data_IF_300484343127
#
_entry.id   IF_300484343127
#
_cell.length_a   1.000
_cell.length_b   1.000
_cell.length_c   1.000
_cell.angle_alpha   90.00
_cell.angle_beta   90.00
_cell.angle_gamma   90.00
#
_symmetry.space_group_name_H-M   'P 1'
#
loop_
_entity.id
_entity.type
_entity.pdbx_description
1 polymer ?
#
# COMPACT_ATOMS: atom_id res chain seq x y z
N UNK A 1 42.64 -53.32 4.48
CA UNK A 1 43.86 -51.92 4.73
C UNK A 1 43.49 -50.61 5.15
N UNK A 2 42.74 -50.57 6.69
CA UNK A 2 42.39 -49.22 6.11
C UNK A 2 43.35 -48.42 7.59
N UNK A 3 43.28 -47.46 7.47
CA UNK A 3 43.27 -46.53 8.50
C UNK A 3 44.12 -46.53 9.71
N UNK A 4 45.23 -46.68 9.99
CA UNK A 4 46.32 -46.00 10.59
C UNK A 4 47.17 -44.93 10.39
N UNK A 5 46.96 -43.53 10.24
CA UNK A 5 47.24 -42.47 10.12
C UNK A 5 48.13 -41.95 11.95
N UNK A 6 49.23 -41.92 12.15
CA UNK A 6 49.54 -41.86 13.67
C UNK A 6 49.01 -40.48 14.03
N UNK A 7 48.55 -40.50 15.02
CA UNK A 7 48.22 -39.48 16.31
C UNK A 7 48.97 -38.16 15.75
N UNK A 8 50.36 -37.99 15.31
CA UNK A 8 51.26 -37.26 14.70
C UNK A 8 50.70 -36.65 13.38
N UNK A 9 50.63 -36.88 12.81
CA UNK A 9 50.45 -37.07 11.29
C UNK A 9 48.77 -36.01 11.74
N UNK A 10 47.79 -36.65 11.91
CA UNK A 10 47.13 -36.09 12.08
C UNK A 10 46.72 -34.29 12.69
N UNK A 11 47.89 -34.39 13.73
CA UNK A 11 48.17 -33.49 14.84
C UNK A 11 48.84 -31.98 13.65
N UNK A 12 50.05 -32.72 12.58
CA UNK A 12 50.60 -31.85 11.97
C UNK A 12 49.34 -31.41 10.59
N UNK A 13 48.82 -31.89 10.10
CA UNK A 13 47.49 -32.03 9.27
C UNK A 13 46.71 -30.76 9.42
N UNK A 14 46.43 -30.63 10.81
CA UNK A 14 45.15 -29.71 11.82
C UNK A 14 46.10 -28.41 11.87
N UNK A 15 47.49 -28.69 12.41
CA UNK A 15 48.46 -27.67 12.42
C UNK A 15 48.62 -26.69 11.31
N UNK A 16 48.99 -27.18 10.18
CA UNK A 16 49.03 -27.05 8.68
C UNK A 16 47.70 -25.85 8.30
N UNK A 17 46.28 -27.36 8.54
CA UNK A 17 45.57 -26.68 7.76
C UNK A 17 45.13 -25.30 8.34
N UNK A 18 45.30 -25.09 9.77
CA UNK A 18 45.21 -24.01 10.43
C UNK A 18 45.86 -22.88 10.26
N UNK A 19 47.15 -23.16 9.72
CA UNK A 19 47.86 -22.18 9.38
C UNK A 19 47.59 -21.56 7.79
N UNK A 20 47.20 -21.93 7.00
CA UNK A 20 47.05 -21.74 5.97
C UNK A 20 45.52 -21.72 5.42
N UNK A 21 44.55 -21.54 6.28
CA UNK A 21 42.85 -21.26 6.42
C UNK A 21 42.38 -20.61 7.40
N UNK A 22 43.16 -21.00 9.11
CA UNK A 22 42.58 -20.17 10.14
C UNK A 22 42.07 -18.18 10.08
N UNK A 23 43.05 -17.51 8.88
CA UNK A 23 42.93 -16.50 9.04
C UNK A 23 41.96 -15.89 8.46
N UNK A 24 41.68 -16.35 7.41
CA UNK A 24 40.23 -16.65 6.78
C UNK A 24 38.77 -16.84 7.19
N UNK A 25 39.01 -17.95 8.07
CA UNK A 25 38.15 -18.57 9.09
C UNK A 25 37.84 -17.14 9.94
N UNK A 26 38.75 -16.93 10.54
CA UNK A 26 38.21 -15.86 11.61
C UNK A 26 38.16 -14.41 11.30
N UNK A 27 38.54 -14.09 9.83
CA UNK A 27 37.91 -12.65 9.10
C UNK A 27 36.46 -13.56 8.78
N UNK A 28 35.96 -14.42 8.46
CA UNK A 28 34.40 -14.23 8.39
C UNK A 28 33.56 -14.68 9.44
N UNK A 29 34.34 -15.27 10.46
CA UNK A 29 33.49 -15.25 11.86
C UNK A 29 33.22 -13.87 12.16
N UNK A 30 34.70 -12.87 12.06
CA UNK A 30 34.04 -11.61 12.43
C UNK A 30 33.42 -10.74 11.72
N UNK A 31 33.07 -11.14 10.83
CA UNK A 31 32.21 -10.50 9.33
C UNK A 31 30.65 -10.74 9.80
N UNK A 32 30.55 -12.46 9.58
CA UNK A 32 29.38 -12.93 10.40
C UNK A 32 29.09 -12.34 11.74
N UNK A 33 29.87 -12.32 12.81
CA UNK A 33 29.29 -11.33 14.27
C UNK A 33 28.62 -10.02 13.72
N UNK A 34 29.73 -8.98 13.01
CA UNK A 34 29.44 -7.55 12.87
C UNK A 34 28.28 -7.87 11.51
N UNK A 35 27.86 -8.66 10.68
CA UNK A 35 27.04 -8.35 10.09
C UNK A 35 25.83 -8.92 10.99
N UNK A 36 25.51 -9.97 11.60
CA UNK A 36 24.16 -10.38 12.56
C UNK A 36 24.35 -9.11 13.36
N UNK A 37 25.56 -8.24 14.08
CA UNK A 37 25.01 -7.52 15.25
C UNK A 37 24.56 -6.40 14.28
N UNK A 38 24.54 -5.65 13.27
CA UNK A 38 24.11 -4.70 12.62
C UNK A 38 22.81 -5.19 12.53
N UNK A 39 22.40 -6.42 11.75
CA UNK A 39 20.87 -6.57 11.56
C UNK A 39 20.00 -6.33 12.53
N UNK A 40 20.71 -6.67 13.97
CA UNK A 40 19.71 -7.04 15.02
C UNK A 40 19.65 -5.47 15.42
N UNK A 41 20.99 -4.40 15.34
CA UNK A 41 20.12 -2.99 15.81
C UNK A 41 19.63 -2.30 15.26
N UNK A 42 19.61 -2.86 13.84
CA UNK A 42 18.75 -2.11 12.98
C UNK A 42 16.79 -2.61 13.16
N UNK A 43 16.70 -4.14 13.20
CA UNK A 43 15.92 -4.32 13.56
C UNK A 43 14.73 -4.20 14.87
N UNK A 44 15.69 -3.95 15.90
CA UNK A 44 15.46 -3.48 17.10
C UNK A 44 15.11 -2.13 17.03
N UNK A 45 15.49 -1.16 16.94
CA UNK A 45 15.46 0.01 16.17
C UNK A 45 14.54 0.43 15.78
N UNK A 46 14.18 -0.22 14.34
CA UNK A 46 12.77 -0.79 14.11
C UNK A 46 11.55 -0.87 14.28
N UNK A 47 11.82 -1.68 15.35
CA UNK A 47 10.67 -2.28 16.16
C UNK A 47 10.22 -1.19 17.43
N UNK A 48 11.09 -0.40 18.37
CA UNK A 48 11.10 0.36 19.08
C UNK A 48 10.21 1.73 18.52
N UNK A 49 11.00 2.16 16.89
CA UNK A 49 9.87 3.21 16.63
C UNK A 49 8.64 2.38 16.17
N UNK A 50 8.26 1.40 15.81
CA UNK A 50 6.79 0.73 15.51
C UNK A 50 5.69 1.25 16.39
N UNK A 51 6.43 0.44 17.75
CA UNK A 51 6.05 0.37 19.14
C UNK A 51 5.55 1.94 19.69
N UNK A 52 6.52 2.83 19.25
CA UNK A 52 6.70 4.47 19.33
C UNK A 52 5.06 4.67 18.97
N UNK A 53 5.23 4.44 17.61
CA UNK A 53 4.25 4.79 16.39
C UNK A 53 2.97 4.29 16.27
N UNK A 54 2.72 2.66 17.11
CA UNK A 54 1.46 2.90 17.33
C UNK A 54 0.74 3.48 18.49
N UNK A 55 1.38 3.62 20.18
CA UNK A 55 1.19 4.86 20.57
C UNK A 55 0.18 6.07 20.24
N UNK A 56 1.62 6.73 19.67
CA UNK A 56 1.07 8.01 18.70
C UNK A 56 -0.20 7.87 18.12
N UNK A 57 -0.16 6.77 17.65
CA UNK A 57 -1.46 6.77 16.06
C UNK A 57 -2.76 6.41 17.39
N UNK A 58 -2.49 5.60 18.54
CA UNK A 58 -3.84 5.39 19.40
C UNK A 58 -4.11 6.43 19.66
N UNK A 59 -2.95 8.00 19.96
CA UNK A 59 -3.68 9.15 20.45
C UNK A 59 -4.36 9.90 19.38
N UNK A 60 -3.94 9.44 18.14
CA UNK A 60 -4.08 10.34 16.79
C UNK A 60 -5.54 9.88 16.78
N UNK A 61 -5.94 8.64 16.96
CA UNK A 61 -7.10 8.04 16.37
C UNK A 61 -8.11 8.70 17.53
N UNK A 62 -7.96 8.62 18.79
CA UNK A 62 -8.59 8.86 19.88
C UNK A 62 -9.55 10.48 19.50
N UNK A 63 -8.11 11.43 19.13
CA UNK A 63 -8.55 12.67 18.87
C UNK A 63 -8.58 12.66 17.61
N UNK A 64 -8.87 12.34 16.46
CA UNK A 64 -9.73 12.36 15.15
C UNK A 64 -11.44 11.48 15.10
N UNK A 65 -11.74 11.15 16.32
CA UNK A 65 -13.02 10.84 16.59
C UNK A 65 -13.75 12.29 17.31
N UNK A 66 -12.96 13.16 17.56
CA UNK A 66 -13.08 14.66 17.66
C UNK A 66 -13.31 15.11 16.34
N UNK A 67 -13.86 15.64 15.12
CA UNK A 67 -13.94 16.12 14.21
C UNK A 67 -13.25 17.03 14.23
N UNK A 68 -13.29 18.24 15.05
CA UNK A 68 -12.87 19.45 15.29
C UNK A 68 -11.54 19.86 15.49
N UNK A 69 -11.31 18.77 15.81
CA UNK A 69 -9.63 18.40 16.74
C UNK A 69 -8.57 18.97 15.68
N UNK A 70 -7.97 20.32 16.01
CA UNK A 70 -6.93 20.71 15.35
C UNK A 70 -5.77 19.65 15.61
N UNK A 71 -5.52 18.98 16.53
CA UNK A 71 -4.49 18.53 17.57
C UNK A 71 -4.33 17.07 16.82
N UNK A 72 -5.43 16.49 16.55
CA UNK A 72 -5.55 15.54 15.74
C UNK A 72 -4.34 15.17 14.28
N UNK A 73 -4.37 16.71 13.60
CA UNK A 73 -4.01 17.43 12.26
C UNK A 73 -2.68 17.69 13.09
N UNK A 74 -2.10 17.85 13.93
CA UNK A 74 -0.80 17.95 14.35
C UNK A 74 0.07 16.43 14.99
N UNK A 75 -0.58 15.85 15.57
CA UNK A 75 0.02 14.80 16.25
C UNK A 75 -0.35 13.84 14.62
N UNK A 76 -0.66 13.46 13.64
CA UNK A 76 -0.80 13.44 12.88
C UNK A 76 0.24 13.19 11.82
N UNK A 77 0.68 14.62 11.30
CA UNK A 77 1.50 15.32 11.04
C UNK A 77 3.00 15.04 11.22
N UNK A 78 3.36 14.84 13.00
CA UNK A 78 4.12 14.10 13.61
C UNK A 78 4.41 12.47 13.71
N UNK A 79 3.36 11.82 12.95
CA UNK A 79 3.16 10.39 12.78
C UNK A 79 4.32 10.55 11.67
N UNK A 80 3.72 11.04 10.60
CA UNK A 80 4.08 10.78 9.13
C UNK A 80 5.54 11.58 9.41
N UNK A 81 6.22 12.62 9.74
CA UNK A 81 7.43 12.40 10.04
C UNK A 81 8.65 12.01 10.57
N UNK A 82 7.98 11.82 12.22
CA UNK A 82 8.89 10.79 12.68
C UNK A 82 8.94 9.46 12.62
N UNK A 83 7.67 8.72 12.03
CA UNK A 83 7.44 7.46 11.55
C UNK A 83 7.33 6.76 10.74
N UNK A 84 7.80 7.54 9.45
CA UNK A 84 7.54 7.27 8.19
C UNK A 84 7.68 5.49 7.32
N UNK A 85 8.71 5.30 8.04
CA UNK A 85 8.78 3.22 7.62
C UNK A 85 7.64 2.43 8.28
N UNK A 86 7.11 3.11 9.70
CA UNK A 86 5.87 2.20 10.29
C UNK A 86 4.58 2.51 9.09
N UNK A 87 4.06 0.83 9.55
CA UNK A 87 2.45 0.77 9.18
C UNK A 87 1.81 2.01 9.35
N UNK A 88 1.97 2.68 10.80
CA UNK A 88 1.00 3.24 11.93
C UNK A 88 1.11 4.85 10.60
N UNK A 89 2.26 5.50 10.25
CA UNK A 89 2.56 6.64 9.21
C UNK A 89 1.50 6.50 8.10
N UNK A 90 1.64 5.11 7.50
CA UNK A 90 0.82 5.44 6.33
C UNK A 90 -0.85 4.99 6.53
N UNK A 91 -1.25 4.28 7.64
CA UNK A 91 -2.77 4.21 8.44
C UNK A 91 -2.96 6.16 8.53
N UNK A 92 -2.17 6.36 9.53
CA UNK A 92 -2.28 8.06 9.66
C UNK A 92 -2.69 8.80 8.10
N UNK A 93 -1.98 8.83 7.31
CA UNK A 93 -1.76 9.34 6.14
C UNK A 93 -3.04 9.05 5.80
N UNK A 94 -3.33 7.99 5.17
CA UNK A 94 -5.06 7.64 5.04
C UNK A 94 -6.27 8.30 5.75
N UNK A 95 -6.39 8.43 6.90
CA UNK A 95 -6.99 9.14 7.91
C UNK A 95 -7.12 10.24 7.73
N UNK A 96 -5.95 11.13 7.49
CA UNK A 96 -5.74 12.07 7.59
C UNK A 96 -6.23 12.73 6.26
N UNK A 97 -6.35 12.09 5.10
CA UNK A 97 -6.94 11.94 3.63
C UNK A 97 -8.31 12.25 3.91
N UNK A 98 -9.12 11.69 4.54
CA UNK A 98 -10.37 11.70 5.07
C UNK A 98 -10.46 12.68 5.97
N UNK A 99 -9.74 13.20 6.33
CA UNK A 99 -10.24 14.45 7.54
C UNK A 99 -10.18 15.22 6.87
N UNK A 100 -9.39 15.21 5.82
CA UNK A 100 -9.04 16.91 4.40
C UNK A 100 -10.41 16.56 3.76
N UNK A 101 -10.88 15.79 3.30
CA UNK A 101 -12.05 15.59 2.66
C UNK A 101 -13.40 15.99 3.50
N UNK A 102 -13.24 15.33 4.88
CA UNK A 102 -14.74 15.92 5.69
C UNK A 102 -14.85 17.59 5.75
N UNK A 103 -13.37 18.04 5.59
CA UNK A 103 -12.64 19.33 5.77
C UNK A 103 -12.88 20.09 4.61
N UNK A 104 -13.95 19.69 3.58
CA UNK A 104 -13.22 20.66 1.90
C UNK A 104 -12.18 20.99 1.90
N UNK A 105 -11.09 19.95 2.10
CA UNK A 105 -9.66 20.01 1.52
C UNK A 105 -8.98 19.23 0.46
N UNK A 106 -9.82 18.85 -0.95
CA UNK A 106 -9.24 17.95 -2.16
C UNK A 106 -7.98 17.80 -1.64
N UNK A 107 -7.04 19.14 -2.11
CA UNK A 107 -5.75 19.26 -2.05
C UNK A 107 -5.05 18.49 -1.56
N UNK A 108 -5.15 18.79 0.02
CA UNK A 108 -4.85 18.19 1.11
C UNK A 108 -4.88 16.44 1.47
N UNK A 109 -6.33 15.86 1.21
CA UNK A 109 -6.43 14.59 0.85
C UNK A 109 -5.21 13.70 -0.30
N UNK A 110 -5.20 14.92 -1.52
CA UNK A 110 -4.08 14.24 -2.00
C UNK A 110 -3.47 13.90 -2.00
N UNK A 111 -2.85 15.22 -1.68
CA UNK A 111 -1.29 14.97 -0.71
C UNK A 111 -0.97 13.95 -0.06
N UNK A 112 -1.85 13.70 0.68
CA UNK A 112 -1.44 12.49 1.67
C UNK A 112 -1.65 11.49 1.20
N UNK A 113 -2.57 10.95 0.34
CA UNK A 113 -2.91 9.82 -0.81
C UNK A 113 -1.90 9.99 -1.85
N UNK A 114 -0.99 10.74 -2.22
CA UNK A 114 -0.17 10.81 -2.67
C UNK A 114 1.44 10.19 -1.84
N UNK A 115 1.59 10.63 -0.55
CA UNK A 115 2.80 10.30 0.45
C UNK A 115 2.47 8.69 0.70
N UNK A 116 1.00 8.48 0.86
CA UNK A 116 0.85 7.14 1.14
C UNK A 116 1.63 6.10 -0.24
N UNK A 117 1.81 6.72 -1.16
CA UNK A 117 2.07 6.16 -2.71
C UNK A 117 3.50 6.42 -2.43
N UNK A 118 4.08 7.30 -2.33
CA UNK A 118 5.47 7.77 -2.79
C UNK A 118 6.78 6.43 -1.29
N UNK A 119 5.41 6.26 -0.08
CA UNK A 119 6.65 5.79 1.18
C UNK A 119 6.45 4.63 0.91
N UNK A 120 7.66 3.87 1.49
CA UNK A 120 7.90 2.26 1.59
C UNK A 120 6.56 1.47 2.41
N UNK A 121 6.06 0.26 1.76
CA UNK A 121 5.26 -0.19 2.86
C UNK A 121 4.42 -1.31 1.81
N UNK A 122 3.12 -1.40 2.50
CA UNK A 122 2.19 -2.73 2.17
C UNK A 122 1.95 -2.16 0.96
N UNK A 123 1.71 -2.73 -0.23
CA UNK A 123 1.37 -2.81 -1.55
C UNK A 123 -0.24 -2.38 -1.48
N UNK A 124 -1.09 -2.79 -0.90
CA UNK A 124 -2.30 -2.66 -0.49
C UNK A 124 -3.04 -1.39 0.15
N UNK A 125 -2.21 -0.79 0.68
CA UNK A 125 -2.64 0.49 1.41
C UNK A 125 -2.10 1.23 0.15
N UNK A 126 -1.19 0.96 -0.42
CA UNK A 126 -0.69 1.77 -1.91
C UNK A 126 -1.78 1.69 -2.69
N UNK A 127 -2.38 0.64 -2.79
CA UNK A 127 -3.65 0.38 -4.36
C UNK A 127 -5.08 1.07 -3.52
N UNK A 128 -4.95 1.20 -2.00
CA UNK A 128 -6.32 2.08 -1.89
C UNK A 128 -6.03 3.84 -2.09
N UNK A 129 -4.90 3.96 -2.22
CA UNK A 129 -4.62 5.46 -2.37
C UNK A 129 -4.58 6.18 -3.13
N UNK A 130 -4.09 5.29 -4.65
CA UNK A 130 -4.11 4.89 -6.10
C UNK A 130 -5.56 5.39 -6.35
N UNK A 131 -6.29 4.10 -5.77
CA UNK A 131 -7.87 4.52 -6.33
C UNK A 131 -8.72 5.50 -5.40
N UNK A 132 -8.06 5.73 -3.96
CA UNK A 132 -9.16 7.26 -4.37
C UNK A 132 -8.65 8.22 -4.65
N UNK A 133 -7.32 8.22 -4.86
CA UNK A 133 -6.49 9.40 -5.45
C UNK A 133 -7.08 9.55 -7.19
N UNK A 134 -7.47 8.48 -7.49
CA UNK A 134 -8.20 8.01 -9.17
C UNK A 134 -9.68 8.79 -9.03
N UNK A 135 -10.03 8.70 -8.12
CA UNK A 135 -11.57 9.27 -7.66
C UNK A 135 -11.42 10.46 -7.75
N UNK A 136 -10.66 11.38 -6.66
CA UNK A 136 -10.59 12.63 -6.79
C UNK A 136 -9.62 13.65 -7.61
N UNK A 137 -8.78 13.05 -8.50
CA UNK A 137 -8.85 13.41 -9.97
C UNK A 137 -9.44 13.22 -10.90
N UNK A 138 -10.37 11.99 -11.35
CA UNK A 138 -12.20 12.21 -11.90
C UNK A 138 -12.70 13.38 -11.38
N UNK A 139 -13.09 13.67 -10.30
CA UNK A 139 -13.57 14.56 -9.87
C UNK A 139 -12.90 16.04 -10.17
N UNK A 140 -11.95 16.17 -10.61
CA UNK A 140 -10.97 17.51 -10.82
C UNK A 140 -11.07 17.36 -12.45
N UNK A 141 -12.06 16.62 -13.14
CA UNK A 141 -12.41 16.60 -14.21
C UNK A 141 -11.07 15.79 -15.07
N UNK A 142 -9.62 15.29 -14.54
CA UNK A 142 -8.65 14.71 -15.15
C UNK A 142 -9.20 13.08 -15.19
N UNK A 143 -9.59 13.14 -16.16
CA UNK A 143 -9.78 11.14 -16.09
C UNK A 143 -8.85 10.64 -16.71
N UNK A 144 -7.84 11.66 -17.97
CA UNK A 144 -6.63 10.44 -17.97
C UNK A 144 -5.39 10.28 -16.89
N UNK A 145 -5.24 11.49 -16.04
CA UNK A 145 -4.66 11.24 -14.86
C UNK A 145 -5.45 9.94 -13.38
N UNK A 146 -6.70 10.27 -13.87
CA UNK A 146 -6.98 8.88 -12.98
C UNK A 146 -7.02 7.74 -13.70
N UNK A 147 -7.02 7.34 -15.10
CA UNK A 147 -6.48 5.79 -15.32
C UNK A 147 -5.17 5.44 -15.25
N UNK A 148 -4.44 7.04 -15.72
CA UNK A 148 -3.16 6.21 -15.19
C UNK A 148 -2.43 6.11 -13.79
N UNK A 149 -3.17 6.35 -12.81
CA UNK A 149 -3.23 6.11 -11.08
C UNK A 149 -3.78 4.32 -10.95
N UNK A 150 -4.59 4.76 -11.92
CA UNK A 150 -4.82 2.78 -11.66
C UNK A 150 -4.35 2.21 -12.66
N UNK A 151 -3.90 2.00 -13.66
CA UNK A 151 -2.70 1.27 -14.60
C UNK A 151 -1.12 1.66 -14.03
N UNK A 152 -0.43 2.26 -13.43
CA UNK A 152 0.28 2.19 -12.43
C UNK A 152 0.19 1.51 -11.16
N UNK A 153 -0.89 1.07 -10.62
CA UNK A 153 -0.75 0.17 -9.64
C UNK A 153 -1.46 -1.03 -9.72
N UNK A 154 -1.72 -1.37 -11.19
CA UNK A 154 -1.94 -2.73 -11.92
C UNK A 154 -3.54 -3.00 -11.19
N UNK A 155 -4.29 -2.01 -11.47
CA UNK A 155 -5.55 -1.88 -10.63
C UNK A 155 -6.91 -2.08 -11.50
N UNK A 156 -6.19 -1.77 -13.12
CA UNK A 156 -7.01 -1.56 -14.43
C UNK A 156 -7.58 -2.68 -15.15
N UNK A 157 -6.78 -3.92 -14.75
CA UNK A 157 -7.27 -5.63 -14.65
C UNK A 157 -8.14 -5.64 -14.34
N UNK A 158 -8.20 -5.80 -12.56
CA UNK A 158 -9.62 -6.49 -11.65
C UNK A 158 -10.63 -6.05 -11.77
N UNK A 159 -11.47 -6.66 -11.00
CA UNK A 159 -13.02 -6.22 -10.87
C UNK A 159 -13.80 -5.55 -9.94
N UNK A 160 -12.82 -5.34 -8.40
CA UNK A 160 -13.02 -4.89 -7.73
C UNK A 160 -13.37 -3.03 -8.03
N UNK A 161 -12.69 -2.45 -8.77
CA UNK A 161 -13.18 -1.02 -8.98
C UNK A 161 -13.99 -1.00 -10.42
N UNK A 162 -14.36 -2.30 -10.89
CA UNK A 162 -15.24 -2.06 -12.29
C UNK A 162 -15.76 -0.76 -12.39
N UNK A 163 -16.79 -0.38 -11.27
CA UNK A 163 -17.66 1.37 -11.06
C UNK A 163 -16.59 2.35 -11.63
N UNK A 164 -15.98 2.47 -10.66
CA UNK A 164 -14.47 3.44 -10.68
C UNK A 164 -13.81 3.65 -12.47
N UNK A 165 -13.81 2.48 -12.90
CA UNK A 165 -13.32 2.47 -14.42
C UNK A 165 -14.22 3.07 -15.09
N UNK A 166 -15.59 2.61 -14.90
CA UNK A 166 -16.28 2.92 -15.93
C UNK A 166 -16.36 4.19 -16.04
N UNK A 167 -16.58 4.89 -14.62
CA UNK A 167 -16.45 6.09 -14.33
C UNK A 167 -15.83 6.98 -15.24
N UNK A 168 -14.62 6.81 -14.89
CA UNK A 168 -13.08 7.23 -15.65
C UNK A 168 -14.03 7.12 -17.25
N UNK A 169 -13.74 5.67 -17.75
CA UNK A 169 -13.61 5.31 -19.40
C UNK A 169 -15.11 6.37 -19.98
N UNK A 170 -16.63 6.91 -18.79
CA UNK A 170 -16.92 7.56 -19.35
C UNK A 170 -16.70 9.08 -19.78
N UNK A 171 -16.09 9.52 -18.73
CA UNK A 171 -15.69 11.00 -19.14
C UNK A 171 -14.75 10.98 -19.92
N UNK A 172 -14.10 9.99 -20.27
CA UNK A 172 -13.09 10.17 -21.67
C UNK A 172 -13.52 9.80 -22.53
N UNK A 173 -15.21 9.69 -22.39
CA UNK A 173 -16.01 9.95 -24.23
C UNK A 173 -15.94 7.88 -24.23
N UNK A 174 -15.70 7.18 -23.57
CA UNK A 174 -15.08 5.79 -23.92
C UNK A 174 -16.30 5.10 -23.80
N UNK A 175 -17.39 5.55 -24.38
CA UNK A 175 -19.22 5.16 -23.69
C UNK A 175 -19.19 3.27 -23.30
N UNK A 176 -18.45 2.99 -24.76
CA UNK A 176 -18.84 1.46 -25.15
C UNK A 176 -18.24 0.53 -23.97
N UNK A 177 -16.83 1.41 -23.62
CA UNK A 177 -16.40 0.61 -22.25
C UNK A 177 -16.68 0.57 -21.36
N UNK A 178 -17.13 1.55 -21.02
CA UNK A 178 -17.57 2.18 -19.77
C UNK A 178 -18.50 1.35 -19.32
N UNK A 179 -19.83 0.78 -20.32
CA UNK A 179 -20.93 0.39 -20.24
C UNK A 179 -20.34 -0.72 -19.91
N UNK A 180 -19.84 -1.70 -20.61
CA UNK A 180 -19.68 -3.01 -20.29
C UNK A 180 -18.78 -3.30 -18.74
N UNK A 181 -17.74 -2.35 -18.44
CA UNK A 181 -17.88 -2.11 -17.37
C UNK A 181 -18.59 -1.71 -16.21
N UNK A 182 -19.63 -0.46 -16.45
CA UNK A 182 -21.05 -0.82 -15.43
C UNK A 182 -21.86 -2.10 -15.36
N UNK A 183 -22.18 -2.62 -16.21
CA UNK A 183 -22.85 -4.10 -16.10
C UNK A 183 -21.99 -4.94 -15.56
N UNK A 184 -20.87 -5.07 -15.32
CA UNK A 184 -20.04 -5.79 -14.87
C UNK A 184 -20.10 -5.27 -13.03
N UNK A 185 -19.83 -4.15 -13.14
CA UNK A 185 -20.06 -3.34 -11.35
C UNK A 185 -21.74 -3.62 -10.75
N UNK A 186 -22.44 -3.78 -11.58
CA UNK A 186 -24.08 -3.90 -11.20
C UNK A 186 -23.75 -5.23 -11.26
N UNK A 187 -23.16 -6.56 -11.52
CA UNK A 187 -23.52 -7.85 -10.97
C UNK A 187 -22.89 -7.72 -9.98
N UNK A 188 -21.57 -7.37 -10.30
CA UNK A 188 -20.74 -8.25 -8.83
C UNK A 188 -21.46 -7.44 -7.66
N UNK A 189 -22.19 -6.17 -7.71
CA UNK A 189 -23.03 -5.59 -6.87
C UNK A 189 -24.52 -6.39 -6.32
N UNK A 190 -25.09 -6.84 -7.10
CA UNK A 190 -26.09 -7.70 -6.97
C UNK A 190 -26.07 -8.95 -6.43
N UNK A 191 -24.49 -9.76 -6.73
CA UNK A 191 -24.12 -10.72 -6.06
C UNK A 191 -23.83 -10.43 -4.58
N UNK A 192 -23.34 -9.56 -4.74
CA UNK A 192 -23.39 -9.28 -3.26
C UNK A 192 -24.26 -8.67 -2.63
N UNK A 193 -25.52 -8.71 -2.57
CA UNK A 193 -26.56 -8.14 -1.99
C UNK A 193 -26.79 -6.79 -2.17
N UNK A 194 -25.78 -6.30 -3.00
CA UNK A 194 -25.99 -4.47 -2.78
C UNK A 194 -27.24 -4.09 -3.66
N UNK A 195 -27.62 -3.23 -3.83
CA UNK A 195 -28.45 -1.94 -4.59
C UNK A 195 -27.84 -1.54 -5.58
N UNK A 196 -28.16 -1.59 -6.83
CA UNK A 196 -27.84 -0.99 -8.31
C UNK A 196 -28.14 -0.30 -8.76
N UNK A 197 -29.31 0.25 -8.12
CA UNK A 197 -29.78 1.60 -8.62
C UNK A 197 -29.24 2.74 -9.10
N UNK A 198 -27.90 3.14 -8.11
CA UNK A 198 -27.07 4.28 -8.86
C UNK A 198 -26.12 4.14 -9.93
N UNK A 199 -25.87 2.44 -10.19
CA UNK A 199 -25.31 2.17 -11.82
C UNK A 199 -26.66 2.20 -12.26
N UNK A 200 -27.41 1.99 -12.44
CA UNK A 200 -28.87 2.02 -13.12
C UNK A 200 -28.84 3.37 -13.87
N UNK A 201 -29.08 4.63 -12.88
CA UNK A 201 -28.54 5.54 -13.29
C UNK A 201 -27.79 6.45 -13.97
N UNK A 202 -26.67 5.70 -13.71
CA UNK A 202 -25.11 5.97 -14.40
C UNK A 202 -25.18 5.28 -16.25
N UNK A 203 -25.72 4.10 -16.17
CA UNK A 203 -26.16 3.96 -17.36
C UNK A 203 -27.29 4.14 -18.13
N UNK A 204 -28.38 4.65 -17.56
CA UNK A 204 -29.22 5.55 -18.05
C UNK A 204 -28.72 6.86 -18.81
N UNK A 205 -27.77 7.89 -17.97
CA UNK A 205 -27.15 8.63 -18.53
C UNK A 205 -26.35 8.80 -19.64
N UNK A 206 -25.99 7.14 -19.91
CA UNK A 206 -24.91 7.02 -21.39
C UNK A 206 -26.17 6.37 -22.21
N UNK A 207 -27.59 6.49 -22.15
CA UNK A 207 -28.44 6.31 -23.21
C UNK A 207 -29.17 4.99 -23.47
N UNK A 208 -28.69 3.75 -22.36
CA UNK A 208 -28.80 2.67 -22.47
C UNK A 208 -29.66 1.56 -21.44
N UNK A 209 -31.22 2.16 -21.44
CA UNK A 209 -32.15 1.42 -21.03
C UNK A 209 -33.02 0.72 -22.39
N UNK A 210 -32.84 0.71 -23.46
CA UNK A 210 -33.22 -0.26 -25.19
C UNK A 210 -32.79 -1.12 -24.96
N UNK A 211 -31.80 -1.99 -24.21
CA UNK A 211 -31.12 -3.09 -25.15
C UNK A 211 -31.12 -4.54 -24.12
N UNK A 212 -31.33 -4.37 -22.51
CA UNK A 212 -30.01 -5.17 -21.86
C UNK A 212 -31.32 -5.95 -21.03
N UNK A 213 -33.15 -5.50 -21.10
CA UNK A 213 -33.59 -6.29 -20.32
C UNK A 213 -35.06 -6.03 -20.80
N UNK A 214 -36.04 -6.82 -21.73
CA UNK A 214 -37.00 -7.29 -21.85
C UNK A 214 -36.85 -7.97 -23.43
N UNK A 215 -36.80 -9.36 -23.07
CA UNK A 215 -37.84 -10.45 -24.68
C UNK A 215 -38.54 -10.95 -23.87
N UNK A 216 -39.66 -10.84 -24.30
CA UNK A 216 -40.82 -11.35 -23.76
C UNK A 216 -40.59 -12.86 -23.47
#
# INVERSE_FOLDING_TARGET
MEGYSSEREQVEAIQKWWKDHGKSIVLGLAVGLLGLGGYRYWEETRNLQAESASINYEKFLNQADDKTSKESRVTGQAILDNYAASIYARLTALTLAKLAIDDAQPEQAKKHLQWVIDHPGSDQLAEIARARLAQLSLADGKADAAWALLVQGGLNTGDQLAELKADILAAQGKTAEAVVLYAKAQKLLTEGGGNPAVIELKLERLGQIGQVGVKE
#
